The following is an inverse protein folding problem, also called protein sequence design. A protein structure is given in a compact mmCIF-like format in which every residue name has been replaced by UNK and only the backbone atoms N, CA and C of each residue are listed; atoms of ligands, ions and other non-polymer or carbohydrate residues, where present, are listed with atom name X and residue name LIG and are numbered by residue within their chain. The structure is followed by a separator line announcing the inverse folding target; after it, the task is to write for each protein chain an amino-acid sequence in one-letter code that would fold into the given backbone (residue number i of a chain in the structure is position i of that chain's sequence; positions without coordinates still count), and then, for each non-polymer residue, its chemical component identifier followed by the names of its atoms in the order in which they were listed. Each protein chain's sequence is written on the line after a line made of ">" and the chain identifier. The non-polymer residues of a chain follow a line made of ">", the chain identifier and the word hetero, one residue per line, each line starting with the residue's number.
data_IF_727813159498
#
_entry.id   IF_727813159498
#
_cell.length_a   1.000
_cell.length_b   1.000
_cell.length_c   1.000
_cell.angle_alpha   90.00
_cell.angle_beta   90.00
_cell.angle_gamma   90.00
#
_symmetry.space_group_name_H-M   'P 1'
#
loop_
_entity.id
_entity.type
_entity.pdbx_description
1 polymer ?
#
# COMPACT_ATOMS: atom_id res chain seq x y z
N UNK A 1 7.92 -4.70 -13.77
CA UNK A 1 9.84 -3.83 -14.05
C UNK A 1 10.77 -4.58 -13.83
N UNK A 2 11.48 -4.95 -15.18
CA UNK A 2 12.89 -5.46 -14.67
C UNK A 2 13.79 -5.28 -13.86
N UNK A 3 14.10 -4.22 -13.84
CA UNK A 3 15.26 -3.84 -12.75
C UNK A 3 14.14 -4.53 -11.12
N UNK A 4 13.32 -4.29 -10.76
CA UNK A 4 12.99 -4.91 -9.57
C UNK A 4 12.75 -6.25 -9.59
N UNK A 5 12.50 -7.11 -11.19
CA UNK A 5 12.90 -8.46 -10.81
C UNK A 5 14.20 -9.03 -11.03
N UNK A 6 14.86 -8.12 -11.42
CA UNK A 6 16.31 -9.14 -11.58
C UNK A 6 16.90 -8.42 -9.97
N UNK A 7 16.63 -7.43 -9.02
CA UNK A 7 16.65 -7.34 -7.76
C UNK A 7 15.90 -8.45 -6.58
N UNK A 8 14.87 -8.94 -7.02
CA UNK A 8 14.13 -9.68 -6.41
C UNK A 8 15.14 -11.20 -6.45
N UNK A 9 15.43 -11.45 -7.84
CA UNK A 9 16.51 -12.52 -8.25
C UNK A 9 17.59 -12.77 -7.64
N UNK A 10 18.31 -11.86 -7.46
CA UNK A 10 19.61 -11.16 -7.03
C UNK A 10 19.42 -11.59 -5.49
N UNK A 11 18.82 -10.54 -4.77
CA UNK A 11 19.09 -10.27 -3.23
C UNK A 11 18.15 -10.96 -2.54
N UNK A 12 16.64 -11.74 -3.38
CA UNK A 12 15.39 -11.98 -2.32
C UNK A 12 15.75 -13.86 -2.07
N UNK A 13 14.98 -14.04 -0.69
CA UNK A 13 15.41 -15.64 -0.69
C UNK A 13 13.92 -16.03 0.21
N UNK A 14 13.95 -17.34 -0.41
CA UNK A 14 12.50 -18.16 -0.55
C UNK A 14 13.49 -19.07 0.79
N UNK A 15 11.93 -19.24 1.86
CA UNK A 15 12.19 -19.67 3.07
C UNK A 15 10.90 -20.81 3.02
N UNK A 16 11.15 -21.78 3.88
CA UNK A 16 10.27 -22.39 3.52
C UNK A 16 8.61 -21.57 4.07
N UNK A 17 7.71 -22.72 3.03
CA UNK A 17 6.37 -21.93 2.91
C UNK A 17 6.05 -20.96 2.50
N UNK A 18 7.12 -21.08 1.11
CA UNK A 18 6.92 -20.13 0.37
C UNK A 18 6.79 -18.93 0.88
N UNK A 19 7.82 -18.33 1.38
CA UNK A 19 7.46 -17.00 2.18
C UNK A 19 8.90 -16.41 1.49
N UNK A 20 8.52 -15.21 0.53
CA UNK A 20 9.62 -14.19 -0.12
C UNK A 20 10.23 -13.02 0.46
N UNK A 21 10.97 -13.36 1.28
CA UNK A 21 12.25 -12.41 1.86
C UNK A 21 13.07 -11.30 1.23
N UNK A 22 12.07 -10.10 1.27
CA UNK A 22 12.72 -8.79 0.13
C UNK A 22 13.34 -7.82 1.42
N UNK A 23 13.50 -8.18 2.34
CA UNK A 23 14.14 -7.21 3.40
C UNK A 23 15.24 -6.57 3.42
N UNK A 24 16.24 -7.02 2.77
CA UNK A 24 17.57 -5.68 2.89
C UNK A 24 17.32 -4.78 1.66
N UNK A 25 16.15 -4.70 0.94
CA UNK A 25 16.34 -3.47 0.04
C UNK A 25 14.60 -3.21 -0.10
N UNK A 26 13.70 -3.52 0.70
CA UNK A 26 11.96 -3.19 0.01
C UNK A 26 11.38 -3.22 1.68
N UNK A 27 11.34 -3.94 2.47
CA UNK A 27 10.16 -3.27 3.65
C UNK A 27 11.22 -3.91 5.25
N UNK A 28 12.52 -3.85 5.30
CA UNK A 28 12.91 -3.57 6.47
C UNK A 28 14.64 -2.82 6.23
N UNK A 29 15.33 -3.14 5.32
CA UNK A 29 16.20 -1.60 4.77
C UNK A 29 15.66 -1.39 3.30
N UNK A 30 15.53 -0.20 3.06
CA UNK A 30 14.78 0.27 1.94
C UNK A 30 15.78 0.98 0.69
N UNK A 31 15.80 0.68 -0.13
CA UNK A 31 16.69 0.96 -1.12
C UNK A 31 15.96 2.25 -2.10
N UNK A 32 16.60 3.28 -1.55
CA UNK A 32 15.91 4.64 -1.99
C UNK A 32 15.79 4.78 -3.33
N UNK A 33 17.12 4.34 -4.09
CA UNK A 33 17.62 4.38 -5.64
C UNK A 33 16.48 3.25 -6.38
N UNK A 34 16.47 2.40 -5.93
CA UNK A 34 14.85 1.55 -6.20
C UNK A 34 13.52 2.23 -6.07
N UNK A 35 13.48 3.01 -5.04
CA UNK A 35 12.21 3.23 -4.75
C UNK A 35 12.10 4.47 -5.55
N UNK A 36 12.77 5.39 -6.04
CA UNK A 36 12.75 6.06 -7.18
C UNK A 36 11.98 5.74 -8.76
N UNK A 37 12.85 4.24 -8.91
CA UNK A 37 12.56 3.92 -10.28
C UNK A 37 11.11 3.07 -10.19
N UNK A 38 10.56 2.68 -8.83
CA UNK A 38 9.19 2.07 -8.82
C UNK A 38 8.43 3.50 -8.82
N UNK A 39 9.00 4.92 -8.38
CA UNK A 39 7.61 5.81 -8.45
C UNK A 39 7.72 6.11 -9.65
N UNK A 40 8.64 6.12 -10.30
CA UNK A 40 8.72 6.69 -11.94
C UNK A 40 7.75 5.75 -12.84
N UNK A 41 7.63 4.02 -12.35
CA UNK A 41 6.99 3.53 -12.92
C UNK A 41 5.78 3.10 -12.87
N UNK A 42 5.59 3.70 -11.41
CA UNK A 42 4.04 4.13 -10.99
C UNK A 42 3.47 5.30 -11.72
N UNK A 43 4.40 6.28 -11.62
CA UNK A 43 3.73 7.53 -12.34
C UNK A 43 3.69 7.23 -13.57
N UNK A 44 4.28 6.79 -14.58
CA UNK A 44 3.82 5.96 -15.79
C UNK A 44 2.81 5.03 -15.75
N UNK A 45 2.67 4.32 -15.18
CA UNK A 45 1.34 3.34 -15.02
C UNK A 45 -0.05 4.44 -15.44
N UNK A 46 0.31 4.77 -13.85
CA UNK A 46 -1.01 5.95 -13.60
C UNK A 46 -0.97 7.25 -14.14
N UNK A 47 -0.60 7.51 -15.43
CA UNK A 47 0.10 9.11 -15.92
C UNK A 47 -1.66 9.50 -16.97
N UNK A 48 -2.78 8.86 -17.25
CA UNK A 48 -3.88 9.70 -17.28
C UNK A 48 -4.90 9.40 -16.27
N UNK A 49 -4.50 8.93 -15.52
CA UNK A 49 -5.36 9.03 -14.24
C UNK A 49 -4.73 10.39 -13.12
N UNK A 50 -6.11 10.97 -12.99
CA UNK A 50 -5.73 12.20 -12.01
C UNK A 50 -5.96 11.78 -10.45
N UNK A 51 -4.39 11.71 -9.93
CA UNK A 51 -4.46 11.51 -8.12
C UNK A 51 -3.50 12.33 -7.33
N UNK A 52 -4.74 13.00 -6.84
CA UNK A 52 -4.36 13.98 -5.62
C UNK A 52 -4.27 13.55 -3.83
N UNK A 53 -4.30 12.14 -3.73
CA UNK A 53 -3.58 11.76 -2.40
C UNK A 53 -2.92 10.33 -2.74
N UNK A 54 -2.37 10.12 -1.80
CA UNK A 54 -1.39 8.67 -1.39
C UNK A 54 -2.52 8.17 -0.50
N UNK A 55 -2.75 6.96 -0.33
CA UNK A 55 -3.00 5.86 0.90
C UNK A 55 -1.95 4.88 0.92
N UNK A 56 -1.64 4.69 2.11
CA UNK A 56 -1.32 3.60 2.46
C UNK A 56 -1.42 2.74 3.92
N UNK A 57 -0.97 1.77 4.30
CA UNK A 57 -0.49 1.34 5.51
C UNK A 57 0.64 1.03 6.28
N UNK A 58 0.91 1.41 7.87
CA UNK A 58 2.15 0.93 8.26
C UNK A 58 2.22 -0.40 8.33
N UNK A 59 3.67 -0.74 8.60
CA UNK A 59 4.99 0.17 8.73
C UNK A 59 5.59 0.33 7.12
N UNK A 60 5.76 -0.98 6.19
CA UNK A 60 6.56 -0.45 5.18
C UNK A 60 6.00 -0.38 4.02
N UNK A 61 4.73 -0.24 3.55
CA UNK A 61 3.73 1.26 3.06
C UNK A 61 4.44 2.41 2.75
N UNK A 62 4.30 2.78 3.95
CA UNK A 62 4.96 4.38 4.49
C UNK A 62 6.01 4.50 3.54
N UNK A 63 7.75 3.91 3.50
CA UNK A 63 8.50 4.54 3.01
C UNK A 63 8.52 4.73 1.30
N UNK A 64 7.57 3.83 1.02
CA UNK A 64 7.55 3.61 -0.63
C UNK A 64 6.46 4.61 -1.15
N UNK A 65 5.70 4.71 -0.55
CA UNK A 65 4.58 6.00 -0.56
C UNK A 65 5.14 7.02 -1.01
N UNK A 66 5.99 7.74 0.56
CA UNK A 66 6.57 8.87 0.47
C UNK A 66 7.51 9.30 -0.97
N UNK A 67 8.15 7.78 -1.32
CA UNK A 67 9.16 8.30 -2.54
C UNK A 67 8.09 8.32 -3.66
N UNK A 68 6.93 7.43 -3.92
CA UNK A 68 6.04 7.39 -5.26
C UNK A 68 5.27 8.56 -4.81
N UNK A 69 4.74 9.42 -3.71
CA UNK A 69 4.37 10.54 -3.59
C UNK A 69 5.12 11.94 -4.86
N UNK A 70 6.63 12.15 -4.41
CA UNK A 70 7.07 13.29 -5.18
C UNK A 70 7.01 12.88 -6.78
N UNK A 71 6.85 12.00 -7.08
CA UNK A 71 6.43 12.08 -8.60
C UNK A 71 5.03 12.49 -8.82
N UNK A 72 4.47 12.25 -8.05
CA UNK A 72 2.59 12.74 -8.35
C UNK A 72 2.56 14.13 -8.17
N UNK A 73 3.30 14.30 -7.00
CA UNK A 73 3.08 15.74 -6.43
C UNK A 73 2.49 15.81 -5.16
N UNK A 74 1.89 14.99 -4.60
CA UNK A 74 0.54 14.75 -3.39
C UNK A 74 0.79 14.75 -2.64
N UNK A 75 0.42 14.72 -1.51
CA UNK A 75 0.60 14.11 0.38
C UNK A 75 0.28 12.15 0.22
N UNK A 76 0.93 12.47 0.95
CA UNK A 76 0.58 10.74 1.57
C UNK A 76 -0.06 10.27 3.05
N UNK A 77 -1.19 10.38 2.91
CA UNK A 77 -2.06 9.83 4.67
C UNK A 77 -1.56 8.39 4.59
N UNK A 78 -1.54 7.74 6.02
CA UNK A 78 -1.60 6.18 6.06
C UNK A 78 -2.27 5.73 7.13
N UNK A 79 -2.87 4.41 7.55
CA UNK A 79 -3.72 3.89 7.87
C UNK A 79 -2.78 3.39 9.09
N UNK A 80 -3.32 3.78 10.30
CA UNK A 80 -2.90 3.02 11.64
C UNK A 80 -3.07 1.75 12.05
N UNK A 81 -2.41 1.03 12.49
CA UNK A 81 -2.80 -0.38 13.10
C UNK A 81 -3.80 -0.63 14.64
N UNK A 82 -2.97 0.58 15.17
CA UNK A 82 -3.52 0.69 16.47
C UNK A 82 -4.33 1.92 16.50
N UNK A 83 -5.02 2.29 17.64
CA UNK A 83 -5.42 3.26 17.87
C UNK A 83 -4.38 4.04 18.98
N UNK A 84 -4.02 5.52 18.60
CA UNK A 84 -2.77 6.29 19.75
C UNK A 84 -3.56 7.10 20.18
N UNK A 85 -3.10 7.48 21.66
CA UNK A 85 -3.98 8.85 22.32
C UNK A 85 -3.62 9.94 21.18
N UNK A 86 -2.79 10.24 20.37
CA UNK A 86 -2.67 11.00 19.39
C UNK A 86 -3.89 11.74 18.27
N UNK A 87 -4.20 10.31 17.87
CA UNK A 87 -5.31 10.52 16.90
C UNK A 87 -6.19 11.49 17.79
N UNK A 88 -6.32 12.35 17.77
CA UNK A 88 -7.61 13.46 18.00
C UNK A 88 -8.71 13.75 17.01
N UNK A 89 -9.69 13.98 17.14
CA UNK A 89 -11.04 13.96 16.21
C UNK A 89 -11.65 12.44 15.68
N UNK A 90 -12.57 12.29 15.15
CA UNK A 90 -12.85 11.45 14.52
C UNK A 90 -12.38 10.77 13.44
N UNK A 91 -12.82 9.57 13.64
CA UNK A 91 -11.65 8.24 12.28
C UNK A 91 -12.40 7.71 11.23
N UNK A 92 -12.08 7.13 10.15
CA UNK A 92 -12.46 6.02 9.50
C UNK A 92 -12.03 4.78 10.22
N UNK A 93 -12.59 3.56 10.20
CA UNK A 93 -11.85 2.26 10.51
C UNK A 93 -12.61 0.88 9.67
N UNK A 94 -11.55 0.36 9.46
CA UNK A 94 -12.20 -1.09 8.60
C UNK A 94 -11.24 -2.27 9.85
N UNK A 95 -11.42 -3.19 9.45
CA UNK A 95 -11.26 -4.38 9.74
C UNK A 95 -10.46 -5.32 8.86
N UNK A 96 -9.25 -5.99 9.56
CA UNK A 96 -8.22 -6.52 8.24
C UNK A 96 -7.94 -7.59 9.30
N UNK A 97 -8.18 -8.76 8.28
CA UNK A 97 -7.35 -10.26 8.94
C UNK A 97 -6.01 -10.07 8.55
N UNK A 98 -4.67 -10.26 9.43
CA UNK A 98 -3.65 -10.34 9.18
C UNK A 98 -3.70 -12.16 8.97
N UNK A 99 -3.27 -12.25 7.72
CA UNK A 99 -2.85 -13.65 7.05
C UNK A 99 -1.37 -14.41 7.71
N UNK A 100 -0.56 -13.70 8.23
CA UNK A 100 0.86 -13.98 8.61
C UNK A 100 0.23 -14.29 10.32
N UNK A 101 -0.26 -13.36 10.94
CA UNK A 101 -0.75 -13.71 12.50
C UNK A 101 -2.28 -14.72 12.87
N UNK A 102 -2.79 -14.38 11.73
CA UNK A 102 -3.74 -15.13 12.12
C UNK A 102 -5.18 -14.32 13.15
N UNK A 103 -4.68 -13.04 12.95
CA UNK A 103 -5.25 -12.11 14.05
C UNK A 103 -5.88 -10.81 13.38
N UNK A 104 -7.45 -10.41 13.65
CA UNK A 104 -8.46 -9.22 13.17
C UNK A 104 -7.42 -8.45 13.83
N UNK A 105 -6.83 -6.98 13.12
CA UNK A 105 -6.50 -6.13 13.65
C UNK A 105 -7.69 -4.96 12.89
N UNK A 106 -7.79 -3.36 13.71
CA UNK A 106 -8.66 -2.57 12.94
C UNK A 106 -7.16 -1.08 12.58
N UNK A 107 -7.81 -0.61 11.22
CA UNK A 107 -6.88 0.22 10.79
C UNK A 107 -7.97 1.34 11.15
N UNK A 108 -6.96 2.52 10.97
CA UNK A 108 -7.74 3.81 11.41
C UNK A 108 -7.24 4.94 10.34
N UNK A 109 -8.36 5.57 10.00
CA UNK A 109 -7.33 7.35 9.52
C UNK A 109 -8.22 8.16 9.91
N UNK A 110 -7.87 9.46 10.14
CA UNK A 110 -8.47 10.36 10.74
C UNK A 110 -9.06 10.65 9.32
N UNK A 111 -10.12 11.13 10.22
CA UNK A 111 -11.08 12.20 8.83
C UNK A 111 -10.59 13.35 8.02
N UNK A 112 -9.83 13.58 9.07
CA UNK A 112 -8.79 15.23 8.53
C UNK A 112 -8.60 15.23 7.24
N UNK A 113 -7.89 13.94 7.17
CA UNK A 113 -6.60 13.78 5.83
C UNK A 113 -7.66 13.13 4.94
N UNK A 114 -8.85 12.78 5.17
CA UNK A 114 -9.58 11.88 3.73
C UNK A 114 -11.15 12.59 4.20
N UNK A 115 -11.33 12.29 2.35
CA UNK A 115 -12.42 13.08 2.56
C UNK A 115 -13.06 13.13 0.71
N UNK A 116 -14.39 13.55 0.96
CA UNK A 116 -15.15 13.94 -0.38
C UNK A 116 -13.92 14.71 -1.18
N UNK A 117 -13.62 14.52 -2.41
CA UNK A 117 -12.94 15.38 -3.34
C UNK A 117 -11.71 15.03 -3.56
N UNK A 118 -11.27 13.74 -2.59
CA UNK A 118 -9.52 12.93 -2.76
C UNK A 118 -9.62 12.25 -3.80
N UNK A 119 -9.12 12.45 -4.61
CA UNK A 119 -8.92 11.32 -5.71
C UNK A 119 -7.61 10.39 -4.95
N UNK A 120 -7.93 9.02 -4.96
CA UNK A 120 -6.30 8.35 -3.95
C UNK A 120 -6.23 7.12 -4.27
N UNK A 121 -4.65 6.91 -4.47
CA UNK A 121 -4.34 5.58 -5.39
C UNK A 121 -3.47 5.27 -3.86
N UNK A 122 -4.07 4.03 -3.85
CA UNK A 122 -3.22 3.24 -3.01
C UNK A 122 -1.77 2.68 -3.21
N UNK A 123 -1.31 2.59 -2.24
CA UNK A 123 0.30 1.84 -2.44
C UNK A 123 0.94 1.14 -1.33
N UNK A 124 1.03 -0.17 -1.73
CA UNK A 124 1.52 -1.10 -0.51
C UNK A 124 2.83 -1.90 -1.25
N UNK A 125 3.47 -2.55 -0.51
CA UNK A 125 4.69 -3.24 -0.67
C UNK A 125 4.30 -4.73 -1.56
N UNK A 126 3.42 -5.11 -0.55
CA UNK A 126 3.19 -7.07 -1.28
C UNK A 126 1.87 -6.89 -1.27
N UNK A 127 0.99 -7.60 -2.17
CA UNK A 127 -0.57 -8.15 -2.27
C UNK A 127 -0.24 -9.77 -2.22
N UNK A 128 -1.32 -10.13 -1.23
CA UNK A 128 -0.99 -11.34 -0.93
C UNK A 128 -2.44 -11.50 -0.60
N UNK A 129 -2.76 -11.94 0.11
CA UNK A 129 -4.51 -11.96 0.08
C UNK A 129 -5.66 -11.38 0.10
N UNK A 130 -5.23 -9.91 -0.25
CA UNK A 130 -5.56 -9.04 -0.57
C UNK A 130 -6.31 -7.86 0.66
N UNK A 131 -6.08 -8.46 2.19
CA UNK A 131 -7.41 -8.02 2.79
C UNK A 131 -6.72 -6.82 3.47
N UNK A 132 -5.74 -6.31 3.61
CA UNK A 132 -4.98 -4.75 3.45
C UNK A 132 -5.29 -4.36 2.70
N UNK A 133 -5.57 -4.24 1.43
CA UNK A 133 -6.24 -3.70 0.16
C UNK A 133 -7.31 -3.12 0.14
N UNK A 134 -8.46 -4.67 0.49
CA UNK A 134 -9.64 -4.24 0.80
C UNK A 134 -10.18 -3.58 1.95
N UNK A 135 -9.18 -3.39 3.21
CA UNK A 135 -9.74 -2.46 4.24
C UNK A 135 -9.43 -1.22 3.72
N UNK A 136 -8.43 -0.71 3.36
CA UNK A 136 -8.05 0.17 2.57
C UNK A 136 -9.03 1.27 1.81
N UNK A 137 -9.98 0.36 1.02
CA UNK A 137 -10.63 0.60 -0.13
C UNK A 137 -11.81 1.05 0.71
N UNK A 138 -12.30 0.11 1.49
CA UNK A 138 -13.04 0.12 2.30
C UNK A 138 -13.28 1.91 3.17
N UNK A 139 -12.16 1.92 3.74
CA UNK A 139 -11.86 3.48 4.41
C UNK A 139 -12.20 4.27 3.13
N UNK A 140 -11.53 4.22 1.65
CA UNK A 140 -11.79 5.17 0.77
C UNK A 140 -13.30 5.02 0.51
N UNK A 141 -13.79 4.34 0.31
CA UNK A 141 -15.52 4.31 -0.15
C UNK A 141 -16.07 4.74 1.42
N UNK A 142 -16.06 4.46 2.68
CA UNK A 142 -16.57 5.56 3.94
C UNK A 142 -16.49 6.90 3.98
N UNK A 143 -14.85 7.41 3.36
CA UNK A 143 -15.02 8.95 3.47
C UNK A 143 -15.46 9.76 2.36
N UNK A 144 -16.05 9.10 1.57
CA UNK A 144 -16.82 9.22 0.17
C UNK A 144 -15.64 9.91 -0.83
N UNK A 145 -14.09 9.50 -0.86
CA UNK A 145 -13.33 10.02 -1.80
C UNK A 145 -13.40 8.67 -2.65
N UNK A 146 -12.92 9.10 -3.66
CA UNK A 146 -12.76 8.48 -5.37
C UNK A 146 -11.27 7.87 -5.27
N UNK A 147 -11.67 5.97 -4.90
CA UNK A 147 -10.64 4.98 -5.12
C UNK A 147 -10.42 5.16 -6.74
N UNK A 148 -9.19 5.69 -7.15
CA UNK A 148 -8.68 5.97 -8.51
C UNK A 148 -7.63 4.60 -8.82
N UNK A 149 -7.13 3.61 -8.22
CA UNK A 149 -6.27 2.57 -8.51
C UNK A 149 -5.63 2.17 -7.19
N UNK A 150 -4.59 1.17 -7.46
CA UNK A 150 -3.79 0.27 -6.64
C UNK A 150 -2.48 0.18 -7.20
N UNK A 151 -1.42 0.62 -6.53
CA UNK A 151 0.17 0.22 -6.80
C UNK A 151 0.49 -0.78 -5.96
N UNK A 152 0.90 -2.19 -6.25
CA UNK A 152 1.45 -2.60 -5.40
C UNK A 152 2.98 -3.07 -5.99
N UNK A 153 3.46 -3.26 -5.07
CA UNK A 153 5.38 -3.27 -5.47
C UNK A 153 5.16 -4.81 -5.67
N UNK A 154 4.84 -6.02 -5.07
CA UNK A 154 5.24 -7.54 -5.25
C UNK A 154 4.03 -8.34 -5.08
N UNK A 155 3.11 -8.45 -6.36
CA UNK A 155 2.10 -9.70 -6.03
C UNK A 155 2.51 -10.76 -5.63
N UNK A 156 1.98 -11.28 -4.94
CA UNK A 156 2.06 -13.08 -5.02
C UNK A 156 1.02 -13.66 -5.74
N UNK A 157 1.11 -14.14 -6.99
CA UNK A 157 0.40 -14.55 -7.59
C UNK A 157 -0.38 -15.75 -8.27
N UNK A 158 0.73 -16.90 -6.77
CA UNK A 158 -0.27 -17.68 -6.08
C UNK A 158 -1.35 -17.74 -5.60
N UNK A 159 -1.63 -16.21 -4.78
CA UNK A 159 -2.58 -15.84 -3.80
C UNK A 159 -3.73 -15.40 -4.73
N UNK A 160 -5.05 -15.59 -3.85
CA UNK A 160 -6.11 -14.86 -4.81
C UNK A 160 -6.22 -13.47 -4.60
N UNK A 161 -5.14 -12.67 -3.76
CA UNK A 161 -5.51 -11.29 -3.76
C UNK A 161 -5.64 -10.28 -4.64
N UNK A 162 -4.96 -11.07 -5.96
CA UNK A 162 -4.82 -10.26 -6.96
C UNK A 162 -6.31 -10.09 -7.86
N UNK A 163 -6.87 -11.22 -7.87
CA UNK A 163 -7.78 -11.83 -8.69
C UNK A 163 -8.92 -10.93 -7.97
N UNK A 164 -9.07 -11.14 -6.41
CA UNK A 164 -10.19 -10.34 -5.73
C UNK A 164 -10.02 -8.72 -6.15
N UNK A 165 -8.69 -8.21 -5.63
CA UNK A 165 -9.03 -6.73 -6.14
C UNK A 165 -9.39 -6.36 -7.40
N UNK A 166 -8.48 -7.21 -8.60
CA UNK A 166 -8.43 -6.61 -10.22
C UNK A 166 -10.83 -7.06 -10.41
N UNK A 167 -11.41 -7.66 -9.41
CA UNK A 167 -12.62 -7.80 -9.60
C UNK A 167 -13.68 -6.95 -9.08
N UNK A 168 -13.58 -6.31 -8.13
CA UNK A 168 -13.86 -4.23 -7.51
C UNK A 168 -13.35 -4.00 -8.37
#
# INVERSE_FOLDING_TARGET
>A
MQLLKDRIRKDGKIKAGNVLKVDSFLNHQMDIKLFGEIGKEFKRRFADVEVNKILTIEASGIGIACIVAQYFDVPVVFAKKTQTKNIAGEVYTSKVESFTHGRVYDIIVSKEFLGKGDKVLLIDDFLANGKALEGLAAVVRDSGAELVGAGIVIEKGFQVGGDLIRSE
#
